data_IF_661084250890
#
_entry.id   IF_661084250890
#
_cell.length_a   1.000
_cell.length_b   1.000
_cell.length_c   1.000
_cell.angle_alpha   90.00
_cell.angle_beta   90.00
_cell.angle_gamma   90.00
#
_symmetry.space_group_name_H-M   'P 1'
#
loop_
_entity.id
_entity.type
_entity.pdbx_description
1 polymer ?
#
# COMPACT_ATOMS: atom_id res chain seq x y z
N UNK A 1 -8.86 11.72 81.71
CA UNK A 1 -9.61 11.59 82.79
C UNK A 1 -10.91 12.10 81.79
N UNK A 2 -11.82 10.84 82.27
CA UNK A 2 -13.51 11.56 83.14
C UNK A 2 -13.90 12.48 81.59
N UNK A 3 -15.34 11.51 81.63
CA UNK A 3 -16.49 10.56 82.37
C UNK A 3 -17.87 10.83 81.76
N UNK A 4 -18.40 9.85 81.84
CA UNK A 4 -19.89 9.18 81.89
C UNK A 4 -21.23 10.08 80.98
N UNK A 5 -21.69 9.27 80.37
CA UNK A 5 -22.98 8.67 80.11
C UNK A 5 -23.83 9.87 80.46
N UNK A 6 -24.93 8.95 81.04
CA UNK A 6 -25.95 8.59 80.02
C UNK A 6 -27.51 9.10 79.65
N UNK A 7 -28.27 9.05 79.20
CA UNK A 7 -29.64 9.59 79.04
C UNK A 7 -30.56 8.73 77.86
N UNK A 8 -31.78 7.83 78.07
CA UNK A 8 -32.89 7.44 77.78
C UNK A 8 -33.69 7.72 76.89
N UNK A 9 -34.06 6.23 76.34
CA UNK A 9 -35.53 6.59 75.23
C UNK A 9 -36.64 6.66 76.06
N UNK A 10 -37.86 7.12 75.52
CA UNK A 10 -38.70 5.54 74.43
C UNK A 10 -39.33 6.27 73.61
N UNK A 11 -39.79 5.51 72.67
CA UNK A 11 -41.04 5.46 71.97
C UNK A 11 -41.11 4.44 70.88
N UNK A 12 -42.33 3.03 71.60
CA UNK A 12 -42.60 2.45 71.03
C UNK A 12 -44.03 2.73 70.37
N UNK A 13 -43.98 2.12 68.73
CA UNK A 13 -45.22 2.04 68.25
C UNK A 13 -45.12 1.21 67.58
N UNK A 14 -46.37 0.10 67.61
CA UNK A 14 -46.77 -1.11 67.63
C UNK A 14 -46.88 -1.17 66.22
N UNK A 15 -46.22 -2.52 65.67
CA UNK A 15 -46.26 -2.77 64.35
C UNK A 15 -47.92 -4.05 64.22
N UNK A 16 -48.63 -3.93 63.32
CA UNK A 16 -49.36 -4.52 62.64
C UNK A 16 -49.08 -6.34 62.00
N UNK A 17 -50.02 -6.94 62.03
CA UNK A 17 -49.72 -8.59 61.65
C UNK A 17 -49.34 -8.55 60.30
N UNK A 18 -48.31 -9.75 60.29
CA UNK A 18 -48.00 -9.88 59.03
C UNK A 18 -49.29 -10.75 58.12
N UNK A 19 -49.68 -10.07 56.83
CA UNK A 19 -50.49 -10.79 55.89
C UNK A 19 -50.15 -12.17 55.09
N UNK A 20 -50.76 -12.85 55.03
CA UNK A 20 -50.97 -14.32 54.97
C UNK A 20 -50.23 -14.47 53.08
N UNK A 21 -49.21 -15.30 53.22
CA UNK A 21 -48.44 -15.88 52.25
C UNK A 21 -49.27 -16.46 50.78
N UNK A 22 -49.37 -15.41 49.63
CA UNK A 22 -49.92 -16.46 48.54
C UNK A 22 -48.75 -17.00 48.10
N UNK A 23 -49.11 -18.28 47.17
CA UNK A 23 -48.01 -18.97 46.92
C UNK A 23 -47.99 -18.42 45.33
N UNK A 24 -46.72 -19.29 44.77
CA UNK A 24 -45.80 -18.29 43.48
C UNK A 24 -46.59 -18.37 42.14
N UNK A 25 -47.23 -17.21 41.65
CA UNK A 25 -47.42 -17.25 40.06
C UNK A 25 -47.10 -18.15 39.67
N UNK A 26 -47.76 -19.22 38.84
CA UNK A 26 -46.77 -20.06 37.41
C UNK A 26 -46.08 -18.71 36.61
N UNK A 27 -45.28 -18.47 36.17
CA UNK A 27 -44.70 -17.61 34.76
C UNK A 27 -45.07 -18.46 33.64
N UNK A 28 -45.55 -17.65 32.39
CA UNK A 28 -46.08 -18.16 31.64
C UNK A 28 -44.59 -17.90 30.67
N UNK A 29 -44.35 -19.21 29.94
CA UNK A 29 -43.01 -18.75 28.59
C UNK A 29 -43.17 -17.78 27.93
N UNK A 30 -42.61 -16.53 28.22
CA UNK A 30 -42.41 -15.61 27.21
C UNK A 30 -42.22 -16.66 25.55
N UNK A 31 -43.18 -15.81 24.87
CA UNK A 31 -42.96 -16.06 23.45
C UNK A 31 -41.75 -15.41 22.67
N UNK A 32 -40.89 -16.23 22.18
CA UNK A 32 -39.68 -15.70 21.59
C UNK A 32 -40.07 -15.24 20.25
N UNK A 33 -39.29 -13.92 19.97
CA UNK A 33 -40.17 -13.27 18.47
C UNK A 33 -39.59 -14.37 17.61
N UNK A 34 -40.54 -14.55 17.02
CA UNK A 34 -40.22 -15.49 15.55
C UNK A 34 -39.18 -14.13 14.39
N UNK A 35 -38.06 -15.16 14.06
CA UNK A 35 -37.10 -13.89 13.48
C UNK A 35 -37.65 -13.14 12.11
N UNK A 36 -37.87 -12.12 11.63
CA UNK A 36 -38.36 -11.43 10.70
C UNK A 36 -38.22 -12.03 9.43
N UNK A 37 -38.70 -12.20 8.75
CA UNK A 37 -38.75 -12.69 7.40
C UNK A 37 -37.98 -11.14 6.68
N UNK A 38 -36.88 -11.86 6.13
CA UNK A 38 -36.23 -10.91 5.39
C UNK A 38 -36.88 -10.63 4.02
N UNK A 39 -37.29 -9.04 4.05
CA UNK A 39 -37.78 -8.44 2.75
C UNK A 39 -37.45 -9.16 1.30
N UNK A 40 -38.26 -9.97 0.82
CA UNK A 40 -37.86 -10.10 -0.70
C UNK A 40 -37.48 -9.13 -1.46
N UNK A 41 -35.98 -9.12 -2.23
CA UNK A 41 -35.24 -8.17 -3.08
C UNK A 41 -36.62 -7.85 -4.09
N UNK A 42 -36.20 -6.80 -4.82
CA UNK A 42 -37.23 -5.92 -5.80
C UNK A 42 -36.32 -6.85 -6.79
N UNK A 43 -37.51 -7.23 -8.09
CA UNK A 43 -36.80 -7.40 -9.24
C UNK A 43 -35.76 -6.72 -9.87
N UNK A 44 -35.98 -4.97 -9.75
CA UNK A 44 -34.85 -4.42 -10.10
C UNK A 44 -33.36 -4.69 -9.21
N UNK A 45 -33.66 -4.27 -8.13
CA UNK A 45 -32.10 -4.88 -6.68
C UNK A 45 -31.52 -6.34 -7.70
N UNK A 46 -32.53 -7.09 -8.23
CA UNK A 46 -31.62 -8.22 -9.10
C UNK A 46 -31.04 -8.18 -10.43
N UNK A 47 -31.79 -6.99 -11.06
CA UNK A 47 -31.49 -7.16 -12.30
C UNK A 47 -29.71 -5.96 -12.28
N UNK A 48 -30.08 -4.93 -11.04
CA UNK A 48 -28.57 -4.26 -10.95
C UNK A 48 -27.40 -4.97 -10.27
N UNK A 49 -27.80 -6.11 -9.71
CA UNK A 49 -26.77 -6.72 -8.55
C UNK A 49 -26.28 -7.71 -9.59
N UNK A 50 -27.30 -8.42 -10.50
CA UNK A 50 -26.76 -8.92 -11.99
C UNK A 50 -25.62 -8.73 -12.90
N UNK A 51 -25.81 -7.44 -13.22
CA UNK A 51 -24.98 -6.34 -13.74
C UNK A 51 -23.83 -5.96 -13.30
N UNK A 52 -23.79 -5.73 -12.13
CA UNK A 52 -22.44 -5.71 -10.98
C UNK A 52 -21.74 -6.85 -11.46
N UNK A 53 -22.20 -8.38 -11.18
CA UNK A 53 -21.61 -9.09 -11.35
C UNK A 53 -20.96 -9.78 -12.40
N UNK A 54 -21.60 -9.10 -13.47
CA UNK A 54 -21.35 -9.54 -14.85
C UNK A 54 -20.08 -8.44 -15.18
N UNK A 55 -20.19 -7.54 -14.76
CA UNK A 55 -18.47 -6.58 -14.87
C UNK A 55 -17.34 -6.88 -14.23
N UNK A 56 -17.60 -7.72 -12.72
CA UNK A 56 -16.79 -8.18 -11.88
C UNK A 56 -16.27 -9.30 -12.51
N UNK A 57 -17.16 -10.52 -13.26
CA UNK A 57 -16.50 -10.88 -14.04
C UNK A 57 -15.43 -10.83 -15.23
N UNK A 58 -15.95 -9.82 -15.47
CA UNK A 58 -15.43 -9.04 -16.88
C UNK A 58 -14.02 -8.40 -16.86
N UNK A 59 -13.60 -7.80 -15.53
CA UNK A 59 -12.65 -7.53 -15.13
C UNK A 59 -11.69 -8.41 -14.40
N UNK A 60 -12.43 -9.45 -13.59
CA UNK A 60 -11.48 -10.72 -13.44
C UNK A 60 -11.19 -11.28 -14.83
N UNK A 61 -11.44 -11.36 -15.54
CA UNK A 61 -11.13 -12.11 -16.88
C UNK A 61 -10.06 -11.47 -17.75
N UNK A 62 -10.36 -9.91 -17.19
CA UNK A 62 -9.10 -9.29 -18.12
C UNK A 62 -8.01 -9.05 -17.46
N UNK A 63 -7.90 -9.64 -16.01
CA UNK A 63 -6.70 -9.70 -15.41
C UNK A 63 -6.11 -11.07 -14.96
N UNK A 64 -6.98 -11.84 -15.00
CA UNK A 64 -6.63 -13.18 -14.69
C UNK A 64 -5.97 -14.10 -16.21
N UNK A 65 -6.47 -13.68 -17.40
CA UNK A 65 -6.87 -14.41 -18.49
C UNK A 65 -7.54 -15.09 -18.68
N UNK A 66 -8.52 -15.89 -18.13
CA UNK A 66 -9.39 -16.87 -17.89
C UNK A 66 -10.86 -16.55 -18.30
N UNK A 67 -11.26 -17.29 -18.94
CA UNK A 67 -12.84 -17.31 -19.45
C UNK A 67 -13.90 -17.25 -18.30
N UNK A 68 -14.74 -16.19 -18.86
CA UNK A 68 -15.61 -15.90 -17.91
C UNK A 68 -16.72 -16.59 -17.17
N UNK A 69 -16.62 -18.39 -17.64
CA UNK A 69 -17.35 -19.11 -16.75
C UNK A 69 -16.39 -19.39 -15.37
N UNK A 70 -14.57 -19.63 -15.61
CA UNK A 70 -13.74 -19.40 -14.29
C UNK A 70 -14.04 -17.89 -13.48
N UNK A 71 -14.00 -17.04 -14.04
CA UNK A 71 -14.04 -15.77 -13.37
C UNK A 71 -15.04 -15.69 -12.19
N UNK A 72 -16.35 -16.28 -12.77
CA UNK A 72 -17.65 -16.35 -12.30
C UNK A 72 -17.52 -17.26 -11.00
N UNK A 73 -16.69 -18.18 -11.12
CA UNK A 73 -16.30 -19.50 -10.08
C UNK A 73 -15.47 -18.67 -8.90
N UNK A 74 -14.88 -18.36 -9.26
CA UNK A 74 -13.57 -17.27 -8.53
C UNK A 74 -14.21 -16.23 -7.80
N UNK A 75 -15.01 -15.44 -8.43
CA UNK A 75 -15.85 -14.46 -7.72
C UNK A 75 -16.72 -14.59 -6.83
N UNK A 76 -17.39 -16.08 -7.43
CA UNK A 76 -18.88 -16.69 -6.04
C UNK A 76 -18.10 -16.70 -4.80
N UNK A 77 -17.01 -17.80 -4.89
CA UNK A 77 -16.44 -18.19 -4.06
C UNK A 77 -15.43 -16.78 -3.01
N UNK A 78 -15.20 -16.16 -3.57
CA UNK A 78 -14.76 -15.14 -2.87
C UNK A 78 -15.66 -13.56 -2.33
N UNK A 79 -17.28 -14.18 -2.53
CA UNK A 79 -17.90 -13.31 -1.69
C UNK A 79 -18.18 -12.27 -2.91
N UNK A 80 -17.77 -12.03 -4.21
CA UNK A 80 -18.07 -10.88 -5.15
C UNK A 80 -17.08 -10.00 -5.30
N UNK A 81 -15.80 -10.39 -4.22
CA UNK A 81 -14.59 -9.68 -4.12
C UNK A 81 -13.80 -9.45 -4.99
N UNK A 82 -13.41 -8.43 -6.07
CA UNK A 82 -12.78 -8.50 -7.13
C UNK A 82 -11.26 -9.19 -6.47
N UNK A 83 -10.56 -8.47 -5.79
CA UNK A 83 -9.14 -8.63 -5.40
C UNK A 83 -8.76 -10.26 -4.43
N UNK A 84 -10.26 -10.49 -3.80
CA UNK A 84 -10.20 -11.77 -2.81
C UNK A 84 -10.11 -12.89 -4.06
N UNK A 85 -11.20 -12.72 -5.15
CA UNK A 85 -11.52 -13.74 -6.54
C UNK A 85 -9.82 -13.77 -6.96
N UNK A 86 -9.46 -12.99 -7.08
CA UNK A 86 -7.73 -12.72 -8.28
C UNK A 86 -6.78 -13.31 -7.54
N UNK A 87 -6.71 -13.03 -6.00
CA UNK A 87 -5.44 -13.68 -4.44
C UNK A 87 -5.60 -14.92 -4.81
N UNK A 88 -7.29 -15.85 -5.10
CA UNK A 88 -7.77 -17.12 -4.54
C UNK A 88 -7.42 -17.94 -6.69
N UNK A 89 -7.10 -17.01 -7.16
CA UNK A 89 -7.18 -17.64 -8.74
C UNK A 89 -5.52 -17.71 -8.76
N UNK A 90 -4.86 -16.61 -8.20
CA UNK A 90 -3.42 -16.90 -8.57
C UNK A 90 -2.62 -18.32 -7.56
N UNK A 91 -3.05 -18.46 -6.05
CA UNK A 91 -2.88 -19.14 -5.24
C UNK A 91 -3.03 -20.37 -5.19
N UNK A 92 -3.80 -20.88 -7.04
CA UNK A 92 -4.74 -21.72 -6.92
C UNK A 92 -3.57 -22.76 -8.30
N UNK A 93 -2.53 -21.85 -8.64
CA UNK A 93 -2.04 -22.85 -9.50
C UNK A 93 -0.43 -23.63 -9.33
N UNK A 94 -0.94 -24.11 -8.31
CA UNK A 94 0.09 -25.23 -7.84
C UNK A 94 -0.72 -26.45 -7.64
N UNK A 95 -1.01 -27.39 -8.98
CA UNK A 95 -0.97 -28.54 -9.49
C UNK A 95 -0.36 -28.90 -10.64
N UNK A 96 1.06 -30.18 -10.80
CA UNK A 96 1.28 -30.25 -11.90
C UNK A 96 -0.10 -31.78 -12.47
N UNK A 97 -1.00 -31.35 -13.78
CA UNK A 97 -0.95 -32.65 -14.37
C UNK A 97 -1.33 -32.59 -15.57
N UNK A 98 -0.11 -33.30 -16.31
CA UNK A 98 -0.12 -34.12 -17.41
C UNK A 98 -1.69 -34.51 -18.42
N UNK A 99 -1.40 -33.95 -19.48
CA UNK A 99 -1.75 -34.52 -20.43
C UNK A 99 -2.42 -34.01 -21.61
N UNK A 100 -1.84 -33.79 -22.63
CA UNK A 100 -1.94 -34.47 -24.06
C UNK A 100 -2.77 -33.27 -25.25
N UNK A 101 -1.52 -32.94 -25.80
CA UNK A 101 -1.90 -33.36 -27.45
C UNK A 101 -2.63 -31.82 -28.61
N UNK A 102 -1.23 -31.50 -28.87
CA UNK A 102 -1.49 -31.05 -30.57
C UNK A 102 -2.62 -30.31 -31.26
N UNK A 103 -2.04 -29.38 -31.91
CA UNK A 103 -1.29 -29.34 -33.04
C UNK A 103 -1.38 -27.61 -33.56
N UNK A 104 -0.39 -27.32 -34.20
CA UNK A 104 -0.14 -26.01 -34.50
C UNK A 104 -1.62 -25.28 -35.43
N UNK A 105 -1.35 -24.68 -35.81
CA UNK A 105 -1.95 -23.73 -36.93
C UNK A 105 -1.52 -21.77 -36.89
N UNK A 106 -0.16 -22.02 -37.62
CA UNK A 106 -0.26 -20.22 -37.77
C UNK A 106 -1.18 -19.52 -38.08
N UNK A 107 -0.81 -18.28 -37.87
CA UNK A 107 -1.13 -17.03 -38.71
C UNK A 107 -1.23 -15.74 -37.93
N UNK A 108 -0.55 -14.82 -38.40
CA UNK A 108 -0.40 -13.31 -38.92
C UNK A 108 0.80 -12.98 -37.96
N UNK A 109 1.71 -12.34 -38.47
CA UNK A 109 2.84 -11.16 -37.70
C UNK A 109 1.98 -10.28 -37.63
N UNK A 110 1.70 -9.23 -37.26
CA UNK A 110 1.02 -7.92 -37.16
C UNK A 110 1.99 -7.28 -36.21
N UNK A 111 3.31 -6.77 -36.66
CA UNK A 111 4.55 -6.06 -36.28
C UNK A 111 3.99 -4.62 -35.39
N UNK A 112 3.33 -4.31 -34.13
CA UNK A 112 3.11 -3.33 -33.84
C UNK A 112 4.79 -3.07 -32.44
N UNK A 113 5.56 -2.17 -33.66
CA UNK A 113 6.57 -1.79 -33.01
C UNK A 113 6.25 -1.26 -31.33
N UNK A 114 6.61 -2.34 -30.80
CA UNK A 114 6.76 -1.91 -29.22
C UNK A 114 8.29 -1.12 -29.22
N UNK A 115 8.03 0.53 -28.99
CA UNK A 115 8.82 0.82 -28.67
C UNK A 115 9.12 0.99 -27.48
N UNK A 116 10.11 0.63 -26.64
CA UNK A 116 10.76 0.21 -25.76
C UNK A 116 11.41 1.46 -24.74
N UNK A 117 10.96 2.04 -24.30
CA UNK A 117 11.34 3.45 -23.58
C UNK A 117 12.50 2.75 -22.65
N UNK A 118 13.97 3.61 -22.94
CA UNK A 118 14.80 3.17 -22.03
C UNK A 118 14.48 4.79 -21.11
N UNK A 119 14.37 4.55 -19.94
CA UNK A 119 14.61 5.39 -19.05
C UNK A 119 15.83 6.00 -18.78
N UNK A 120 16.79 5.74 -19.69
CA UNK A 120 18.10 6.56 -19.75
C UNK A 120 18.13 7.26 -20.29
N UNK A 121 17.33 7.69 -21.61
CA UNK A 121 17.15 8.39 -22.67
C UNK A 121 16.34 9.71 -22.46
N UNK A 122 16.92 10.45 -22.23
CA UNK A 122 16.12 11.76 -22.22
C UNK A 122 16.00 12.07 -23.68
N UNK A 123 14.07 12.68 -23.92
CA UNK A 123 13.99 12.56 -25.02
C UNK A 123 14.33 14.21 -25.89
N UNK A 124 15.35 13.24 -27.43
CA UNK A 124 15.73 14.52 -28.14
C UNK A 124 14.55 15.13 -28.94
N UNK A 125 14.19 15.77 -28.12
CA UNK A 125 12.67 17.32 -29.06
C UNK A 125 13.51 17.42 -30.67
N UNK A 126 13.15 16.76 -31.38
CA UNK A 126 13.63 17.25 -32.81
C UNK A 126 13.70 18.80 -33.33
N UNK A 127 14.72 18.92 -33.19
CA UNK A 127 15.09 20.16 -33.79
C UNK A 127 16.10 20.49 -35.09
N UNK A 128 15.55 20.76 -36.13
CA UNK A 128 15.89 20.47 -37.15
C UNK A 128 17.92 21.44 -37.46
N UNK A 129 18.70 20.56 -38.02
CA UNK A 129 19.64 21.16 -38.28
C UNK A 129 20.47 22.20 -37.74
N UNK A 130 21.72 21.83 -37.02
CA UNK A 130 22.95 22.95 -37.24
C UNK A 130 24.17 21.84 -37.13
N UNK A 131 24.97 22.09 -38.48
CA UNK A 131 26.40 21.28 -38.41
C UNK A 131 27.63 21.02 -36.94
N UNK A 132 28.02 20.06 -36.91
CA UNK A 132 29.07 19.29 -36.58
C UNK A 132 29.97 20.67 -35.80
N UNK A 133 30.58 19.73 -34.69
CA UNK A 133 31.56 19.50 -34.17
C UNK A 133 31.98 18.72 -32.85
N UNK A 134 32.54 17.49 -32.96
CA UNK A 134 33.01 16.87 -32.09
C UNK A 134 32.87 16.52 -30.78
N UNK A 135 32.78 15.54 -30.53
CA UNK A 135 32.87 14.25 -29.18
C UNK A 135 33.67 15.20 -27.63
N UNK A 136 32.16 15.52 -27.07
CA UNK A 136 32.47 15.92 -25.98
C UNK A 136 31.63 14.48 -25.54
N UNK A 137 31.77 13.48 -25.02
CA UNK A 137 31.04 13.14 -23.50
C UNK A 137 31.56 13.66 -22.52
N UNK A 138 30.15 14.51 -22.66
CA UNK A 138 29.99 14.87 -21.25
C UNK A 138 29.72 14.05 -20.16
N UNK A 139 30.36 13.23 -19.50
CA UNK A 139 29.75 12.69 -17.89
C UNK A 139 29.44 14.04 -17.39
N UNK A 140 28.17 13.45 -17.13
CA UNK A 140 26.95 13.72 -16.11
C UNK A 140 28.26 13.22 -14.68
N UNK A 141 28.67 14.46 -14.46
CA UNK A 141 29.05 14.30 -13.45
C UNK A 141 27.92 13.81 -12.52
N UNK A 142 27.58 12.37 -11.95
CA UNK A 142 27.37 12.56 -10.63
C UNK A 142 27.22 12.82 -9.57
N UNK A 143 26.61 13.47 -9.27
CA UNK A 143 26.19 14.53 -7.91
C UNK A 143 25.98 13.57 -6.66
N UNK A 144 27.39 12.65 -6.49
CA UNK A 144 27.12 11.76 -5.42
C UNK A 144 27.08 11.92 -4.01
N UNK A 145 26.45 13.75 -3.84
CA UNK A 145 26.45 14.22 -2.67
C UNK A 145 25.17 14.46 -2.53
N UNK A 146 23.87 13.28 -3.27
CA UNK A 146 22.26 13.14 -3.10
C UNK A 146 22.19 12.10 -3.35
N UNK A 147 20.88 11.57 -2.50
CA UNK A 147 19.97 10.27 -2.93
C UNK A 147 18.79 10.61 -3.04
N UNK A 148 18.30 10.38 -4.10
CA UNK A 148 16.52 10.66 -4.35
C UNK A 148 16.01 9.09 -4.36
N UNK A 149 14.72 9.31 -3.27
CA UNK A 149 13.72 8.04 -3.13
C UNK A 149 12.32 8.84 -3.73
N UNK A 150 11.69 7.56 -4.37
CA UNK A 150 10.24 7.61 -4.49
C UNK A 150 9.70 6.71 -3.91
N UNK A 151 8.49 6.81 -3.56
CA UNK A 151 7.52 5.88 -2.79
C UNK A 151 6.25 5.94 -3.03
N UNK A 152 5.30 5.19 -4.01
CA UNK A 152 4.30 5.55 -4.19
C UNK A 152 3.33 3.81 -4.09
N UNK A 153 2.19 4.24 -3.96
CA UNK A 153 1.17 3.13 -4.45
C UNK A 153 0.78 3.30 -5.47
N UNK A 154 1.10 2.33 -6.17
CA UNK A 154 0.79 2.55 -7.81
C UNK A 154 -0.60 2.06 -8.01
N UNK A 155 -1.64 1.75 -6.98
CA UNK A 155 -3.24 1.38 -7.29
C UNK A 155 -3.03 0.20 -8.05
N UNK A 156 -2.64 -0.70 -8.34
CA UNK A 156 -2.38 -2.10 -9.38
C UNK A 156 -3.36 -2.65 -9.13
N UNK A 157 -4.36 -2.76 -8.56
CA UNK A 157 -5.33 -3.84 -8.26
C UNK A 157 -7.30 -2.90 -9.13
N UNK A 158 -6.43 -1.82 -8.79
CA UNK A 158 -7.65 -0.95 -9.96
C UNK A 158 -7.43 -1.11 -11.29
N UNK A 159 -8.07 -1.86 -12.33
CA UNK A 159 -7.84 -2.60 -13.50
C UNK A 159 -8.32 -1.32 -14.48
N UNK A 160 -9.13 -0.50 -14.44
CA UNK A 160 -9.39 1.11 -15.02
C UNK A 160 -8.08 1.72 -15.72
N UNK A 161 -8.00 1.63 -17.10
CA UNK A 161 -6.86 2.15 -17.76
C UNK A 161 -6.05 1.91 -17.22
N UNK A 162 -5.49 0.26 -16.70
CA UNK A 162 -3.86 0.14 -16.01
C UNK A 162 -2.92 0.43 -16.95
N UNK A 163 -2.71 0.06 -18.19
CA UNK A 163 -2.07 0.17 -18.94
C UNK A 163 -1.55 1.68 -19.24
N UNK A 164 -2.53 2.59 -18.98
CA UNK A 164 -2.09 4.31 -19.65
C UNK A 164 -1.50 4.69 -18.26
N UNK A 165 -2.10 3.88 -17.03
CA UNK A 165 -1.77 4.48 -15.83
C UNK A 165 -0.20 4.07 -15.41
N UNK A 166 0.29 2.63 -15.67
CA UNK A 166 1.19 2.04 -15.28
C UNK A 166 2.26 3.02 -16.62
N UNK A 167 1.80 3.24 -18.11
CA UNK A 167 2.95 3.82 -18.56
C UNK A 167 3.15 5.57 -18.03
N UNK A 168 2.15 5.76 -17.76
CA UNK A 168 2.42 6.98 -16.73
C UNK A 168 3.63 6.97 -15.39
N UNK A 169 3.48 6.26 -15.17
CA UNK A 169 3.99 5.68 -13.33
C UNK A 169 5.63 5.52 -14.06
N UNK A 170 6.00 4.67 -15.17
CA UNK A 170 7.06 4.68 -15.68
C UNK A 170 7.39 5.88 -16.11
N UNK A 171 6.80 6.56 -16.71
CA UNK A 171 7.16 8.35 -17.42
C UNK A 171 7.76 9.42 -16.51
N UNK A 172 7.12 9.25 -15.13
CA UNK A 172 7.39 9.99 -14.00
C UNK A 172 8.52 9.54 -13.97
N UNK A 173 9.01 7.75 -13.56
CA UNK A 173 10.10 7.27 -12.63
C UNK A 173 11.27 7.66 -14.05
N UNK A 174 11.01 7.77 -14.86
CA UNK A 174 12.10 8.24 -16.23
C UNK A 174 12.12 9.58 -15.78
N UNK A 175 11.04 10.47 -15.40
CA UNK A 175 11.41 11.63 -15.89
C UNK A 175 12.04 12.53 -14.23
N UNK A 176 11.87 11.82 -13.21
CA UNK A 176 12.73 12.34 -11.86
C UNK A 176 13.95 11.13 -11.11
N UNK A 177 14.20 10.23 -12.41
CA UNK A 177 15.45 9.12 -12.30
C UNK A 177 15.46 8.96 -11.41
N UNK A 178 15.06 8.67 -10.26
CA UNK A 178 15.15 8.45 -8.20
C UNK A 178 16.20 7.08 -8.47
N UNK A 179 17.14 7.26 -7.80
CA UNK A 179 17.75 6.18 -7.04
C UNK A 179 17.19 5.13 -6.74
N UNK A 180 16.06 5.46 -5.76
CA UNK A 180 15.69 3.73 -5.00
C UNK A 180 14.07 4.43 -5.58
N UNK A 181 13.41 3.25 -5.63
CA UNK A 181 12.03 3.53 -5.71
C UNK A 181 11.53 2.23 -4.86
N UNK A 182 10.43 2.58 -4.17
CA UNK A 182 9.89 1.47 -3.10
C UNK A 182 8.24 2.01 -4.00
N UNK A 183 7.49 0.33 -4.54
CA UNK A 183 6.20 0.55 -4.98
C UNK A 183 5.45 -0.34 -3.90
N UNK A 184 4.17 -0.09 -3.99
CA UNK A 184 2.88 -0.41 -3.52
C UNK A 184 1.64 -1.09 -3.78
N UNK A 185 1.45 -1.85 -4.19
CA UNK A 185 0.16 -2.69 -5.18
C UNK A 185 0.41 -3.31 -6.20
N UNK A 186 1.75 -3.80 -6.36
CA UNK A 186 2.55 -3.98 -7.59
C UNK A 186 1.77 -5.70 -7.30
N UNK A 187 1.25 -5.60 -9.08
CA UNK A 187 0.54 -7.25 -9.72
C UNK A 187 1.86 -7.37 -10.23
N UNK A 188 1.94 -8.97 -10.54
CA UNK A 188 2.62 -9.75 -11.89
C UNK A 188 2.59 -9.28 -13.07
N UNK A 189 1.30 -8.63 -13.57
CA UNK A 189 0.91 -7.79 -15.11
C UNK A 189 1.74 -6.75 -14.52
N UNK A 190 1.90 -5.56 -13.77
CA UNK A 190 2.60 -4.64 -13.52
C UNK A 190 3.98 -4.99 -13.31
N UNK A 191 4.47 -5.61 -12.43
CA UNK A 191 5.75 -6.49 -12.47
C UNK A 191 6.58 -6.65 -13.64
N UNK A 192 5.53 -7.83 -14.43
CA UNK A 192 6.29 -7.73 -16.17
C UNK A 192 6.22 -6.45 -16.78
N UNK A 193 5.37 -5.35 -16.58
CA UNK A 193 5.54 -4.12 -17.27
C UNK A 193 6.91 -3.21 -16.97
N UNK A 194 6.97 -3.45 -15.99
CA UNK A 194 8.18 -2.73 -15.17
C UNK A 194 9.10 -2.90 -15.53
N UNK A 195 9.52 -4.39 -15.31
CA UNK A 195 10.47 -4.85 -15.83
C UNK A 195 10.73 -4.97 -17.17
N UNK A 196 10.34 -4.85 -18.37
CA UNK A 196 10.16 -4.16 -19.70
C UNK A 196 10.37 -2.91 -20.17
N UNK A 197 10.24 -2.04 -19.18
CA UNK A 197 10.52 -0.88 -19.43
C UNK A 197 11.33 0.11 -18.39
N UNK A 198 11.70 -0.74 -17.52
CA UNK A 198 12.73 0.02 -16.11
C UNK A 198 14.00 -0.60 -16.32
N UNK A 199 14.57 -0.86 -17.79
CA UNK A 199 15.92 -1.56 -17.93
C UNK A 199 17.00 -0.75 -16.71
N UNK A 200 17.04 0.53 -17.19
CA UNK A 200 18.00 1.02 -15.65
C UNK A 200 17.98 0.78 -14.22
N UNK A 201 16.41 0.21 -13.97
CA UNK A 201 16.64 -0.48 -12.55
C UNK A 201 16.85 -1.70 -12.26
N UNK A 202 17.19 -2.17 -11.30
CA UNK A 202 16.96 -3.71 -10.28
C UNK A 202 15.89 -3.52 -9.98
N UNK A 203 14.89 -4.65 -10.17
CA UNK A 203 13.40 -4.57 -9.38
C UNK A 203 13.36 -5.80 -8.25
N UNK A 204 13.13 -5.84 -6.81
CA UNK A 204 13.07 -6.38 -6.50
C UNK A 204 11.86 -6.64 -5.53
N UNK A 205 11.15 -7.42 -5.77
CA UNK A 205 9.72 -8.03 -5.52
C UNK A 205 9.77 -8.40 -4.24
N UNK A 206 8.41 -8.13 -3.17
CA UNK A 206 8.26 -9.22 -2.22
C UNK A 206 7.86 -10.01 -2.39
N UNK A 207 6.90 -10.48 -3.44
CA UNK A 207 6.43 -11.51 -3.32
C UNK A 207 6.62 -11.86 -4.93
N UNK A 208 5.98 -13.25 -5.88
CA UNK A 208 5.99 -13.22 -7.07
C UNK A 208 4.37 -13.72 -7.56
N UNK A 209 3.17 -13.77 -6.45
CA UNK A 209 2.32 -13.73 -6.46
C UNK A 209 1.04 -12.22 -5.81
N UNK A 210 -0.37 -12.39 -6.11
CA UNK A 210 -1.25 -11.75 -5.81
C UNK A 210 -0.54 -10.35 -5.89
N UNK A 211 -0.48 -9.13 -4.95
CA UNK A 211 -0.25 -8.01 -4.96
C UNK A 211 0.35 -7.71 -3.59
N UNK A 212 1.97 -7.01 -3.93
CA UNK A 212 2.88 -6.95 -3.10
C UNK A 212 4.07 -5.59 -3.28
N UNK A 213 4.63 -5.70 -2.51
CA UNK A 213 5.63 -4.54 -2.54
C UNK A 213 7.16 -4.98 -3.43
N UNK A 214 7.39 -3.77 -3.76
CA UNK A 214 8.68 -4.01 -4.37
C UNK A 214 9.72 -2.58 -4.42
N UNK A 215 11.10 -3.32 -4.64
CA UNK A 215 11.93 -1.82 -4.32
C UNK A 215 12.88 -1.87 -5.95
N UNK A 216 13.17 -1.25 -6.60
CA UNK A 216 13.52 -0.44 -7.71
C UNK A 216 14.85 0.16 -7.55
N UNK A 217 16.02 0.05 -7.85
CA UNK A 217 17.89 0.49 -7.47
C UNK A 217 18.07 0.57 -9.08
N UNK A 218 18.62 2.05 -8.98
CA UNK A 218 19.24 2.25 -10.12
C UNK A 218 20.61 1.53 -10.59
N UNK A 219 21.10 0.87 -11.48
CA UNK A 219 22.00 0.26 -11.46
C UNK A 219 23.15 1.37 -11.68
N UNK A 220 23.42 1.92 -12.66
CA UNK A 220 24.26 2.81 -12.33
C UNK A 220 24.82 3.77 -11.00
N UNK A 221 23.82 3.89 -9.70
CA UNK A 221 23.90 4.13 -8.59
C UNK A 221 24.00 3.25 -7.46
N UNK A 222 23.28 2.45 -7.36
CA UNK A 222 22.98 1.59 -5.80
C UNK A 222 23.06 0.05 -6.67
N UNK A 223 24.26 -0.44 -5.46
CA UNK A 223 24.50 -2.07 -5.70
C UNK A 223 23.76 -2.53 -4.70
N UNK A 224 23.02 -3.16 -4.77
CA UNK A 224 22.31 -4.67 -3.77
C UNK A 224 23.65 -5.34 -3.46
N UNK A 225 23.42 -5.15 -1.95
CA UNK A 225 24.19 -6.08 -1.42
C UNK A 225 23.66 -7.15 -0.20
N UNK A 226 22.07 -7.51 0.00
CA UNK A 226 21.35 -8.16 0.65
C UNK A 226 20.27 -8.10 0.75
N UNK A 227 18.77 -8.84 0.32
CA UNK A 227 17.93 -8.81 0.47
C UNK A 227 17.00 -9.96 1.41
N UNK A 228 16.26 -9.07 2.24
CA UNK A 228 15.33 -10.49 3.64
C UNK A 228 14.06 -9.56 3.01
N UNK A 229 12.68 -10.50 3.48
CA UNK A 229 11.31 -10.62 3.79
C UNK A 229 11.08 -10.80 4.86
N UNK A 230 11.06 -10.08 5.84
CA UNK A 230 10.01 -10.18 6.82
C UNK A 230 8.22 -10.44 7.03
N UNK A 231 7.82 -11.60 7.12
CA UNK A 231 6.68 -11.67 7.21
C UNK A 231 5.48 -11.01 8.65
N UNK A 232 4.56 -10.64 8.47
CA UNK A 232 4.17 -10.40 9.46
C UNK A 232 2.82 -11.59 9.56
N UNK A 233 3.32 -11.70 10.89
CA UNK A 233 2.61 -13.54 11.18
C UNK A 233 1.13 -13.18 11.44
N UNK A 234 0.64 -12.32 11.90
CA UNK A 234 -1.05 -11.65 12.23
C UNK A 234 -1.80 -11.26 11.34
N UNK A 235 -1.15 -10.65 10.10
CA UNK A 235 -1.42 -10.20 8.94
C UNK A 235 -2.59 -11.01 7.92
N UNK A 236 -3.76 -10.50 8.15
CA UNK A 236 -5.37 -11.18 7.17
C UNK A 236 -5.33 -10.66 5.52
N UNK A 237 -4.27 -9.68 5.13
CA UNK A 237 -4.16 -9.15 3.70
C UNK A 237 -2.33 -9.38 3.39
N UNK A 238 -1.92 -10.75 3.74
CA UNK A 238 -0.70 -11.10 3.81
C UNK A 238 0.40 -10.01 3.64
N UNK A 239 0.65 -9.14 4.55
CA UNK A 239 1.75 -8.18 4.30
C UNK A 239 3.06 -8.54 4.58
N UNK A 240 3.85 -8.05 4.23
CA UNK A 240 5.35 -8.22 4.57
C UNK A 240 6.11 -7.31 4.49
N UNK A 241 7.53 -6.89 5.39
CA UNK A 241 8.40 -6.00 4.99
C UNK A 241 9.76 -6.44 4.61
N UNK A 242 9.75 -5.86 3.07
CA UNK A 242 10.84 -5.90 2.45
C UNK A 242 11.53 -5.12 2.80
N UNK A 243 13.05 -5.85 2.81
CA UNK A 243 14.44 -4.97 3.76
C UNK A 243 15.58 -5.43 2.27
N UNK A 244 16.25 -4.56 2.23
CA UNK A 244 17.03 -4.62 1.04
C UNK A 244 18.75 -3.45 1.70
N UNK A 245 19.86 -3.90 1.96
CA UNK A 245 20.90 -3.47 2.45
C UNK A 245 21.31 -3.32 0.71
N UNK A 246 21.83 -2.03 0.65
CA UNK A 246 22.70 -1.43 -0.68
C UNK A 246 23.70 -0.03 0.07
N UNK A 247 24.34 -0.31 -1.38
CA UNK A 247 25.65 0.60 -1.19
C UNK A 247 25.89 1.55 -2.45
N UNK A 248 25.83 3.19 -2.22
CA UNK A 248 25.53 4.27 -2.54
C UNK A 248 26.80 5.37 -2.36
N UNK A 249 27.40 5.08 -3.43
CA UNK A 249 28.79 6.07 -3.22
C UNK A 249 29.90 5.98 -2.44
N UNK A 250 29.62 4.83 -1.60
CA UNK A 250 30.58 4.05 -0.57
C UNK A 250 29.94 4.07 0.87
N UNK A 251 28.74 4.54 1.13
CA UNK A 251 27.66 4.48 1.98
C UNK A 251 26.53 3.62 1.97
N UNK A 252 26.63 2.42 3.01
CA UNK A 252 25.85 1.66 3.24
C UNK A 252 24.62 2.17 3.76
N UNK A 253 23.28 1.60 3.11
CA UNK A 253 21.94 2.12 3.69
C UNK A 253 21.29 0.59 3.53
N UNK A 254 20.16 0.96 4.46
CA UNK A 254 19.45 -0.25 4.60
C UNK A 254 18.16 0.16 4.51
N UNK A 255 17.57 -0.09 3.35
CA UNK A 255 16.26 0.45 2.60
C UNK A 255 14.89 -0.79 2.82
N UNK A 256 13.57 -0.39 3.72
CA UNK A 256 12.38 -0.96 3.70
C UNK A 256 11.71 -0.64 3.09
N UNK A 257 10.75 -1.04 2.94
CA UNK A 257 9.11 -0.89 2.23
C UNK A 257 8.21 -1.84 2.89
N UNK A 258 7.05 -2.05 2.79
CA UNK A 258 5.95 -2.25 2.97
C UNK A 258 4.31 -1.52 2.89
N UNK A 259 3.23 -2.27 2.40
CA UNK A 259 2.42 -1.66 2.74
C UNK A 259 1.34 -2.32 3.83
N UNK A 260 1.00 -1.84 4.93
CA UNK A 260 0.77 -2.00 6.14
C UNK A 260 -0.95 -2.04 6.01
N UNK A 261 -1.58 -3.16 6.98
CA UNK A 261 -2.73 -3.51 6.81
C UNK A 261 -3.48 -1.89 6.47
N UNK A 262 -4.67 -2.62 5.83
CA UNK A 262 -5.86 -1.77 4.89
C UNK A 262 -6.54 -1.12 6.34
N UNK A 263 -7.57 -0.19 5.99
CA UNK A 263 -8.88 -0.19 6.77
C UNK A 263 -9.08 0.21 7.98
N UNK A 264 -10.58 0.49 8.41
CA UNK A 264 -10.32 1.18 10.37
C UNK A 264 -10.01 -0.20 10.79
N UNK A 265 -10.86 -1.46 10.41
CA UNK A 265 -10.92 -2.25 11.91
C UNK A 265 -9.57 -2.77 11.44
N UNK A 266 -8.63 -3.19 10.68
CA UNK A 266 -7.65 -3.50 11.31
C UNK A 266 -6.74 -2.91 11.65
N UNK A 267 -6.68 -1.45 12.33
CA UNK A 267 -6.24 -0.88 13.34
C UNK A 267 -5.02 -1.06 14.04
N UNK A 268 -5.43 -2.18 15.16
CA UNK A 268 -4.45 -2.96 15.75
C UNK A 268 -3.24 -3.75 15.20
N UNK A 269 -3.90 -4.57 13.90
CA UNK A 269 -3.14 -4.95 13.07
C UNK A 269 -1.60 -4.27 12.49
N UNK A 270 -1.95 -3.14 12.03
CA UNK A 270 -0.95 -2.22 11.66
C UNK A 270 -0.26 -1.48 12.68
N UNK A 271 -0.62 -1.20 13.61
CA UNK A 271 -0.23 -0.71 15.15
C UNK A 271 1.25 -2.63 15.41
N UNK A 272 1.19 -3.15 14.96
CA UNK A 272 2.00 -4.09 15.57
C UNK A 272 2.73 -4.21 14.47
N UNK A 273 2.27 -4.18 13.36
CA UNK A 273 3.10 -4.05 11.62
C UNK A 273 4.21 -2.76 11.69
N UNK A 274 3.29 -1.96 12.53
CA UNK A 274 4.58 -0.22 12.38
C UNK A 274 5.67 -0.81 13.56
N UNK A 275 5.59 -1.34 15.01
CA UNK A 275 6.25 -1.96 16.38
C UNK A 275 7.43 -2.58 15.64
N UNK A 276 6.95 -3.39 14.31
CA UNK A 276 8.12 -4.77 13.80
C UNK A 276 8.58 -3.67 12.96
N UNK A 277 8.38 -3.08 12.17
CA UNK A 277 9.35 -1.94 11.19
C UNK A 277 10.01 -1.21 12.10
N UNK A 278 9.49 -0.18 12.92
CA UNK A 278 10.55 0.27 14.01
C UNK A 278 11.24 -0.54 14.52
N UNK A 279 11.08 -1.70 15.01
CA UNK A 279 12.20 -2.56 15.41
C UNK A 279 13.29 -2.99 14.80
N UNK A 280 12.85 -3.36 13.84
CA UNK A 280 13.49 -3.49 12.67
C UNK A 280 14.52 -2.48 11.55
N UNK A 281 14.12 -1.39 11.92
CA UNK A 281 15.11 0.03 12.26
C UNK A 281 16.01 -0.19 12.79
N UNK A 282 15.59 -0.03 13.98
CA UNK A 282 16.50 -0.02 15.35
C UNK A 282 17.26 -0.94 15.29
N UNK A 283 17.05 -2.29 14.99
CA UNK A 283 18.16 -3.20 14.92
C UNK A 283 18.95 -3.63 14.01
N UNK A 284 19.35 -2.64 12.92
CA UNK A 284 19.91 -2.62 12.03
C UNK A 284 21.00 -1.79 12.24
N UNK A 285 22.37 -1.96 11.46
CA UNK A 285 23.75 -1.32 11.81
C UNK A 285 23.51 -0.20 12.43
N UNK A 286 24.27 0.18 13.30
CA UNK A 286 24.40 1.64 14.10
C UNK A 286 25.02 2.65 12.37
N UNK A 287 25.67 2.32 12.12
CA UNK A 287 26.43 2.79 11.12
C UNK A 287 25.71 3.18 9.84
N UNK A 288 25.19 2.15 9.49
CA UNK A 288 23.86 2.57 8.74
C UNK A 288 23.26 3.15 8.72
N UNK A 289 22.46 4.44 7.53
CA UNK A 289 21.21 4.96 7.38
C UNK A 289 20.16 4.32 6.90
N UNK A 290 19.29 3.92 7.93
CA UNK A 290 18.07 3.37 7.49
C UNK A 290 16.81 4.12 6.87
N UNK A 291 16.45 3.98 6.03
CA UNK A 291 14.75 3.99 5.13
C UNK A 291 14.01 3.69 4.93
N UNK A 292 12.84 3.70 6.02
CA UNK A 292 11.33 2.80 5.50
C UNK A 292 10.35 4.07 4.92
N UNK A 293 9.78 3.34 3.91
CA UNK A 293 8.91 4.27 3.16
C UNK A 293 7.43 3.16 2.52
N UNK A 294 6.60 3.72 2.12
CA UNK A 294 5.56 3.29 1.70
C UNK A 294 3.98 3.44 2.12
N UNK A 295 2.95 2.62 2.16
CA UNK A 295 1.56 3.31 2.00
C UNK A 295 1.57 2.44 3.85
N UNK A 296 1.79 3.11 4.74
CA UNK A 296 1.48 2.44 5.98
C UNK A 296 0.13 2.34 6.41
N UNK A 297 -1.28 3.16 6.09
CA UNK A 297 -2.81 3.32 6.12
C UNK A 297 -2.80 4.02 7.35
N UNK A 298 -1.65 4.63 8.24
CA UNK A 298 -1.27 4.65 9.41
C UNK A 298 -2.34 6.23 9.19
N UNK A 299 -3.46 6.54 10.68
CA UNK A 299 -3.72 7.43 11.07
C UNK A 299 -3.37 8.17 12.14
N UNK A 300 -3.03 9.45 12.15
CA UNK A 300 -1.69 9.96 13.24
C UNK A 300 -2.31 9.77 14.59
N UNK A 301 -3.27 9.47 14.85
CA UNK A 301 -4.29 9.70 16.35
C UNK A 301 -3.33 7.77 16.74
N UNK A 302 -2.96 6.90 15.75
CA UNK A 302 -2.28 5.70 16.10
C UNK A 302 -0.85 5.71 16.05
N UNK A 303 -0.59 6.33 15.92
CA UNK A 303 1.01 7.21 15.94
C UNK A 303 1.24 7.41 17.29
N UNK A 304 0.34 8.41 17.95
CA UNK A 304 0.18 9.37 19.34
C UNK A 304 -0.02 7.82 19.92
N UNK A 305 -1.16 7.29 19.84
CA UNK A 305 -1.28 6.29 21.18
C UNK A 305 -0.09 5.21 21.19
N UNK A 306 0.41 4.97 20.40
CA UNK A 306 1.54 4.25 20.78
C UNK A 306 2.93 4.81 21.31
N UNK A 307 3.04 6.05 21.81
CA UNK A 307 3.57 7.25 22.50
C UNK A 307 4.64 7.72 21.08
N UNK A 308 4.48 7.98 19.95
CA UNK A 308 5.36 8.45 18.73
C UNK A 308 6.00 7.66 17.89
N UNK A 309 7.01 7.91 17.19
CA UNK A 309 8.10 7.10 16.75
C UNK A 309 8.95 6.55 17.79
N UNK A 310 10.15 5.21 18.15
CA UNK A 310 11.15 5.32 18.44
C UNK A 310 12.42 6.27 18.50
N UNK A 311 12.74 6.51 19.64
CA UNK A 311 13.68 7.34 20.05
C UNK A 311 15.08 6.87 18.28
N UNK A 312 15.63 7.71 17.86
CA UNK A 312 16.38 8.19 16.56
C UNK A 312 15.86 7.92 15.19
N UNK A 313 14.13 7.70 15.26
CA UNK A 313 13.45 7.16 13.98
C UNK A 313 12.85 8.36 14.08
N UNK A 314 12.95 9.30 12.43
CA UNK A 314 11.99 10.42 12.80
C UNK A 314 11.17 10.29 11.32
N UNK A 315 9.84 10.99 10.95
CA UNK A 315 9.23 11.07 9.93
C UNK A 315 9.67 12.71 9.14
N UNK A 316 10.01 11.70 7.62
CA UNK A 316 10.73 13.04 6.91
C UNK A 316 9.59 13.81 7.18
N UNK A 317 8.60 13.85 6.94
CA UNK A 317 7.19 15.03 7.27
C UNK A 317 7.52 15.78 7.66
N UNK A 318 7.37 15.44 9.38
CA UNK A 318 7.91 16.07 9.99
C UNK A 318 9.00 17.06 10.57
N UNK A 319 9.98 16.15 10.29
CA UNK A 319 11.24 16.73 10.06
C UNK A 319 11.65 18.06 9.50
N UNK A 320 10.98 18.09 8.44
CA UNK A 320 11.14 19.06 6.96
C UNK A 320 9.82 20.20 7.74
N UNK A 321 9.42 20.04 8.83
CA UNK A 321 8.92 21.50 9.33
C UNK A 321 7.20 20.87 8.55
N UNK A 322 6.52 19.68 8.34
CA UNK A 322 5.03 19.47 8.08
C UNK A 322 4.85 20.21 6.46
N UNK A 323 5.42 20.67 5.76
CA UNK A 323 5.20 21.36 4.58
C UNK A 323 3.52 20.59 3.94
N UNK A 324 2.60 21.96 3.92
CA UNK A 324 1.16 21.64 3.72
C UNK A 324 0.79 21.01 2.23
N UNK A 325 1.55 21.38 1.35
CA UNK A 325 2.03 20.96 -0.20
C UNK A 325 2.01 19.41 -0.26
N UNK A 326 2.39 18.61 0.67
CA UNK A 326 2.71 17.61 0.77
C UNK A 326 1.65 16.48 1.61
N UNK A 327 1.17 17.34 2.69
CA UNK A 327 0.52 16.50 3.66
C UNK A 327 -0.28 15.15 3.38
N UNK A 328 -1.09 15.54 2.41
CA UNK A 328 -2.12 14.74 2.13
C UNK A 328 -1.75 13.86 0.98
N UNK A 329 -1.51 11.89 1.20
CA UNK A 329 -0.80 11.20 -0.34
C UNK A 329 -1.94 10.58 -0.65
N UNK A 330 -3.29 10.73 0.09
CA UNK A 330 -4.80 9.86 0.01
C UNK A 330 -5.63 11.07 -0.36
N UNK A 331 -6.11 11.49 -1.14
CA UNK A 331 -6.74 12.74 -1.05
C UNK A 331 -8.26 12.51 -2.31
N UNK A 332 -9.19 12.08 -2.06
CA UNK A 332 -10.75 11.79 -2.75
C UNK A 332 -11.15 13.54 -2.82
N UNK A 333 -11.01 13.91 -2.34
CA UNK A 333 -11.23 15.66 -2.76
C UNK A 333 -10.85 16.13 -4.09
N UNK A 334 -9.49 15.92 -4.18
CA UNK A 334 -8.83 16.36 -5.06
C UNK A 334 -8.40 15.23 -6.45
N UNK A 335 -8.37 13.87 -5.88
CA UNK A 335 -8.41 12.35 -6.87
C UNK A 335 -9.61 11.83 -6.96
N UNK A 336 -10.36 11.13 -7.96
CA UNK A 336 -11.56 11.16 -8.22
C UNK A 336 -10.89 9.77 -8.90
N UNK A 337 -10.01 8.88 -8.90
CA UNK A 337 -9.86 7.63 -9.52
C UNK A 337 -11.11 6.52 -8.25
N UNK A 338 -10.94 6.68 -7.14
CA UNK A 338 -12.14 6.11 -6.42
C UNK A 338 -13.38 5.82 -6.50
N UNK A 339 -13.92 6.99 -7.12
CA UNK A 339 -15.69 7.54 -7.04
C UNK A 339 -15.73 7.28 -6.08
N UNK A 340 -15.47 7.82 -5.24
CA UNK A 340 -15.79 7.71 -3.82
C UNK A 340 -16.75 8.90 -3.27
N UNK A 341 -17.49 8.03 -2.85
CA UNK A 341 -19.09 9.20 -2.24
C UNK A 341 -18.92 10.16 -1.26
N UNK A 342 -17.20 9.86 -0.95
CA UNK A 342 -16.84 10.99 0.39
C UNK A 342 -15.89 11.66 0.24
N UNK A 343 -16.14 13.00 0.91
CA UNK A 343 -14.47 13.69 0.61
C UNK A 343 -13.48 13.43 2.23
N UNK A 344 -12.67 12.76 1.85
CA UNK A 344 -11.24 12.64 2.76
C UNK A 344 -9.90 13.34 2.10
N UNK A 345 -9.63 13.60 3.10
CA UNK A 345 -8.14 13.53 2.71
C UNK A 345 -6.67 13.07 3.66
N UNK A 346 -5.82 12.01 3.96
CA UNK A 346 -5.14 11.26 5.09
C UNK A 346 -3.70 11.12 4.07
N UNK A 347 -3.18 11.33 5.33
CA UNK A 347 -1.17 10.68 4.84
C UNK A 347 -1.55 9.37 5.66
N UNK A 348 -1.27 8.50 4.29
CA UNK A 348 -1.12 7.38 4.25
C UNK A 348 -0.03 6.96 3.96
N UNK A 349 0.64 7.53 2.87
CA UNK A 349 2.34 7.20 2.41
C UNK A 349 2.87 8.15 3.50
N UNK A 350 4.18 7.14 4.11
CA UNK A 350 5.06 7.94 5.38
C UNK A 350 6.64 7.71 4.33
N UNK A 351 7.40 8.06 4.92
CA UNK A 351 8.95 7.77 5.21
C UNK A 351 9.07 8.22 6.41
N UNK A 352 10.15 7.23 7.36
CA UNK A 352 10.90 7.16 8.01
C UNK A 352 12.46 6.87 7.58
N UNK A 353 12.88 7.37 8.44
CA UNK A 353 14.40 7.28 8.86
C UNK A 353 15.09 7.35 10.18
N UNK A 354 16.15 6.58 10.14
CA UNK A 354 17.14 6.49 10.83
C UNK A 354 18.39 6.82 10.52
N UNK A 355 19.18 8.16 11.15
CA UNK A 355 20.49 8.27 10.33
C UNK A 355 21.52 7.85 10.89
N UNK A 356 22.61 6.84 10.13
CA UNK A 356 23.99 5.92 10.34
C UNK A 356 24.74 7.15 11.70
N UNK A 357 25.50 6.29 12.06
CA UNK A 357 26.66 7.24 12.66
C UNK A 357 28.08 7.61 11.91
N UNK A 358 28.40 6.66 10.95
CA UNK A 358 29.42 7.30 10.36
C UNK A 358 29.20 8.38 9.11
N UNK A 359 28.09 8.03 8.34
CA UNK A 359 27.25 9.26 7.16
C UNK A 359 26.04 9.49 7.52
N UNK A 360 25.63 11.09 7.42
CA UNK A 360 24.85 11.45 7.43
C UNK A 360 24.01 11.81 6.86
N UNK A 361 23.07 11.04 6.20
CA UNK A 361 21.94 11.01 5.50
C UNK A 361 20.89 11.61 5.32
N UNK A 362 20.62 13.18 5.04
CA UNK A 362 19.42 13.93 5.76
C UNK A 362 18.49 14.27 4.92
N UNK A 363 17.27 14.01 5.31
CA UNK A 363 16.33 14.38 4.07
C UNK A 363 16.45 16.34 3.98
N UNK A 364 15.92 16.69 2.90
CA UNK A 364 16.33 18.04 2.31
C UNK A 364 15.17 18.45 1.54
N UNK A 365 14.42 17.76 0.69
CA UNK A 365 13.07 17.99 0.32
C UNK A 365 12.09 16.92 0.40
N UNK A 366 10.57 16.94 0.34
CA UNK A 366 9.97 16.35 -0.10
C UNK A 366 8.79 17.05 -0.70
N UNK A 367 7.84 15.83 -2.23
CA UNK A 367 7.54 16.68 -2.93
C UNK A 367 6.36 15.31 -3.25
N UNK A 368 4.98 15.64 -3.78
CA UNK A 368 3.98 14.86 -4.26
C UNK A 368 4.94 14.84 -5.73
N UNK A 369 4.25 13.52 -6.22
CA UNK A 369 3.83 13.04 -8.01
C UNK A 369 3.08 12.83 -7.96
N UNK A 370 2.74 12.67 -9.32
CA UNK A 370 1.43 11.92 -9.88
C UNK A 370 0.31 12.91 -10.02
N UNK A 371 0.26 13.93 -9.56
CA UNK A 371 -0.69 15.13 -9.70
C UNK A 371 -1.82 15.65 -10.80
N UNK A 372 -1.44 15.15 -11.87
CA UNK A 372 -1.87 15.40 -13.28
C UNK A 372 -2.69 14.10 -13.35
N UNK A 373 -3.71 14.72 -14.30
CA UNK A 373 -4.89 13.89 -14.58
C UNK A 373 -4.09 13.13 -16.35
N UNK A 374 -4.34 12.04 -16.55
CA UNK A 374 -3.95 11.67 -17.70
C UNK A 374 -5.10 11.48 -18.66
N UNK A 375 -4.88 11.89 -19.98
CA UNK A 375 -5.78 11.87 -21.26
C UNK A 375 -7.35 11.13 -21.13
N UNK A 376 -7.01 10.24 -20.36
CA UNK A 376 -8.30 8.83 -20.19
C UNK A 376 -8.98 9.51 -18.61
N UNK A 377 -8.79 10.71 -18.47
CA UNK A 377 -9.27 11.58 -17.35
C UNK A 377 -9.25 10.65 -16.03
N UNK A 378 -8.06 10.12 -15.81
CA UNK A 378 -7.80 9.65 -14.66
C UNK A 378 -6.69 9.86 -14.33
N UNK A 379 -5.99 9.48 -12.93
CA UNK A 379 -4.63 9.84 -12.48
C UNK A 379 -3.91 8.75 -12.51
N UNK A 380 -2.65 8.79 -12.25
CA UNK A 380 -2.00 7.49 -12.40
C UNK A 380 -2.17 6.53 -11.94
N UNK A 381 -2.19 6.86 -10.26
CA UNK A 381 -2.47 6.31 -8.91
C UNK A 381 -4.21 6.99 -8.23
N UNK A 382 -4.53 6.27 -7.22
CA UNK A 382 -5.54 6.85 -6.11
C UNK A 382 -4.43 7.81 -5.07
N UNK A 383 -3.54 7.10 -4.80
CA UNK A 383 -2.11 7.69 -4.04
C UNK A 383 -1.38 8.96 -4.81
N UNK A 384 -1.13 9.73 -3.97
CA UNK A 384 0.19 10.08 -4.74
C UNK A 384 1.43 10.05 -4.20
N UNK A 385 2.41 9.66 -5.40
CA UNK A 385 3.53 9.38 -4.90
C UNK A 385 4.44 10.41 -3.78
N UNK A 386 5.39 9.51 -3.16
CA UNK A 386 6.49 10.89 -2.24
C UNK A 386 7.75 10.98 -3.20
N UNK A 387 8.29 11.74 -3.41
CA UNK A 387 9.60 12.35 -3.86
C UNK A 387 10.31 13.05 -2.72
N UNK A 388 11.56 12.13 -2.18
CA UNK A 388 12.41 12.82 -1.50
C UNK A 388 13.78 13.06 -1.60
N UNK A 389 14.18 14.30 -1.67
CA UNK A 389 15.44 14.33 -1.73
C UNK A 389 16.61 14.15 -0.04
N UNK A 390 17.68 13.88 -0.40
CA UNK A 390 18.38 13.33 0.94
C UNK A 390 20.03 13.76 0.55
N UNK A 391 20.40 14.66 1.60
CA UNK A 391 22.38 15.02 1.33
C UNK A 391 22.68 14.06 1.89
N UNK A 392 23.93 13.58 1.39
CA UNK A 392 25.37 12.58 2.15
C UNK A 392 26.31 13.64 2.61
N UNK A 393 25.92 13.65 4.01
CA UNK A 393 26.82 14.58 4.47
C UNK A 393 28.09 13.62 5.16
N UNK A 394 29.29 14.13 4.83
CA UNK A 394 30.61 13.22 5.32
C UNK A 394 31.14 13.76 6.36
#
# INVERSE_FOLDING_TARGET
PESTGPGLAPGERLEPPPAAARGPAQEQPEAQPQPEARPEARPEDEEEAERRRRGLCTEFSAVSGTEEAAAQCYLAASGWELGRALNSYFDSDVQPSSSAMETPSQLDEGASSQVCIDLTDKDKVKTDNVKTDKDICEQEQVDESRISLLTWNIDGLDQKNIQERARAVCSLIALYTPDIVFLQEVIPPYYNYLKKRAVSYTIIPADEEGYYTAIMLKKSRVKLLKQEITPFLSTSMERNLLIVQVNIAGNELCLMTSHLESTKDHSRERVRQLQTVMKKMQDAAETATVIFGGDTNLRDHEVTKLGGLKAGISDVWEYLGKPEYCQYTWDTQNNNNLEACYKCRLRFDRVFFRAGTETQIIPQQMELVGLDKLECGRFPSDHWGILCDFDVIL
#
